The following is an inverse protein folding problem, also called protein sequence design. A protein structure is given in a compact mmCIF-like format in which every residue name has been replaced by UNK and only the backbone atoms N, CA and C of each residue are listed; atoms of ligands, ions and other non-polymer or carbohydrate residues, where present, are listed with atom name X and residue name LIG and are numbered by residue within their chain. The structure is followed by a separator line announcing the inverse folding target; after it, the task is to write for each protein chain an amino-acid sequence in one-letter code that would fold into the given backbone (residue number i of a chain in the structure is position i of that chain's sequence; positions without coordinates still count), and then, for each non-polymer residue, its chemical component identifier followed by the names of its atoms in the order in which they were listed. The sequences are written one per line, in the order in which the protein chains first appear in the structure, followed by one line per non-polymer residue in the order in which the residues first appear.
data_IF_228419677190
#
_entry.id   IF_228419677190
#
_cell.length_a   1.000
_cell.length_b   1.000
_cell.length_c   1.000
_cell.angle_alpha   90.00
_cell.angle_beta   90.00
_cell.angle_gamma   90.00
#
_symmetry.space_group_name_H-M   'P 1'
#
loop_
_entity.id
_entity.type
_entity.pdbx_description
1 polymer ?
#
# COMPACT_ATOMS: atom_id res chain seq x y z
N UNK A 1 -38.21 56.54 32.90
CA UNK A 1 -38.12 57.47 32.62
C UNK A 1 -36.78 57.81 33.57
N UNK A 2 -35.16 57.69 33.42
CA UNK A 2 -34.09 57.96 33.60
C UNK A 2 -33.01 57.67 32.96
N UNK A 3 -32.50 57.80 31.71
CA UNK A 3 -30.91 57.73 31.40
C UNK A 3 -29.62 58.16 32.40
N UNK A 4 -29.03 57.24 32.73
CA UNK A 4 -27.64 57.90 33.01
C UNK A 4 -26.50 57.80 31.98
N UNK A 5 -25.83 57.91 30.99
CA UNK A 5 -24.83 57.42 30.26
C UNK A 5 -23.35 57.89 31.13
N UNK A 6 -22.38 57.37 31.06
CA UNK A 6 -20.83 57.71 31.14
C UNK A 6 -20.05 56.58 30.29
N UNK A 7 -19.70 56.40 29.13
CA UNK A 7 -18.39 57.38 28.88
C UNK A 7 -17.29 57.09 29.17
N UNK A 8 -16.23 56.80 29.01
CA UNK A 8 -14.75 56.36 29.03
C UNK A 8 -14.14 55.55 27.98
N UNK A 9 -13.57 56.21 27.39
CA UNK A 9 -12.39 55.30 25.92
C UNK A 9 -10.88 54.71 26.92
N UNK A 10 -10.21 54.20 26.12
CA UNK A 10 -9.41 54.06 24.78
C UNK A 10 -9.04 52.71 24.79
N UNK A 11 -8.44 52.42 23.18
CA UNK A 11 -7.32 51.80 22.34
C UNK A 11 -7.05 50.48 23.32
N UNK A 12 -7.42 49.63 22.18
CA UNK A 12 -6.38 48.35 21.86
C UNK A 12 -6.80 48.27 20.46
N UNK A 13 -6.13 49.18 19.21
CA UNK A 13 -5.25 49.06 18.52
C UNK A 13 -4.79 47.13 18.84
N UNK A 14 -5.40 46.65 18.03
CA UNK A 14 -4.88 44.93 17.67
C UNK A 14 -4.84 45.32 16.33
N UNK A 15 -4.29 45.62 15.62
CA UNK A 15 -3.64 45.51 13.88
C UNK A 15 -3.50 43.92 14.23
N UNK A 16 -4.54 42.91 13.44
CA UNK A 16 -4.59 41.53 13.57
C UNK A 16 -4.11 42.09 11.82
N UNK A 17 -2.88 41.86 11.52
CA UNK A 17 -2.14 41.42 10.27
C UNK A 17 -2.33 40.58 9.92
N UNK A 18 -2.98 40.17 9.02
CA UNK A 18 -3.40 39.06 8.35
C UNK A 18 -2.55 39.04 7.29
N UNK A 19 -1.34 38.43 7.65
CA UNK A 19 -0.24 38.05 7.22
C UNK A 19 -0.99 37.64 5.85
N UNK A 20 -0.85 37.71 4.85
CA UNK A 20 -1.27 36.97 3.55
C UNK A 20 -0.55 36.05 3.20
N UNK A 21 -0.71 35.02 3.96
CA UNK A 21 -0.04 33.49 3.45
C UNK A 21 -1.08 33.01 2.31
N UNK A 22 -1.95 33.40 1.48
CA UNK A 22 -2.82 32.64 1.01
C UNK A 22 -3.09 32.94 -0.69
N UNK A 23 -1.79 33.67 -1.33
CA UNK A 23 -1.90 33.81 -2.58
C UNK A 23 -0.41 33.42 -3.15
N UNK A 24 0.37 32.30 -2.26
CA UNK A 24 1.46 31.96 -3.34
C UNK A 24 1.74 30.43 -3.46
N UNK A 25 0.59 29.59 -3.23
CA UNK A 25 1.31 28.58 -3.62
C UNK A 25 -0.36 27.77 -4.33
N UNK A 26 0.22 27.16 -5.34
CA UNK A 26 -0.85 26.51 -6.33
C UNK A 26 -1.63 25.14 -5.33
N UNK A 27 -2.28 25.53 -4.55
CA UNK A 27 -2.75 24.66 -3.59
C UNK A 27 -3.20 23.37 -4.30
N UNK A 28 -4.47 23.43 -4.83
CA UNK A 28 -4.59 21.93 -5.97
C UNK A 28 -3.89 21.29 -7.06
N UNK A 29 -2.86 21.89 -7.62
CA UNK A 29 -1.58 21.59 -8.36
C UNK A 29 -0.98 20.61 -7.28
N UNK A 30 -0.55 21.14 -6.62
CA UNK A 30 0.36 20.21 -5.51
C UNK A 30 -0.40 19.03 -5.03
N UNK A 31 -1.64 19.08 -4.74
CA UNK A 31 -2.55 18.12 -4.20
C UNK A 31 -2.37 17.14 -5.06
N UNK A 32 -2.86 17.51 -6.24
CA UNK A 32 -3.27 16.38 -7.37
C UNK A 32 -1.19 15.60 -7.73
N UNK A 33 -0.26 16.79 -8.19
CA UNK A 33 0.74 15.75 -8.03
C UNK A 33 1.47 15.07 -7.00
N UNK A 34 1.27 15.77 -5.54
CA UNK A 34 1.44 15.10 -4.80
C UNK A 34 0.99 13.10 -4.37
N UNK A 35 -0.24 13.42 -4.70
CA UNK A 35 -1.07 12.12 -5.05
C UNK A 35 -0.96 11.02 -5.99
N UNK A 36 -0.37 11.81 -7.54
CA UNK A 36 -0.16 10.67 -8.14
C UNK A 36 1.35 10.33 -8.21
N UNK A 37 2.55 11.22 -6.88
CA UNK A 37 3.59 11.09 -7.16
C UNK A 37 3.26 9.31 -6.23
N UNK A 38 2.00 9.36 -5.01
CA UNK A 38 2.39 9.15 -3.50
C UNK A 38 2.23 7.34 -4.48
N UNK A 39 1.10 7.65 -5.49
CA UNK A 39 0.86 6.31 -6.09
C UNK A 39 1.54 5.52 -6.82
N UNK A 40 2.44 6.42 -7.62
CA UNK A 40 3.54 5.69 -8.26
C UNK A 40 4.31 5.32 -7.54
N UNK A 41 4.99 5.86 -6.52
CA UNK A 41 6.52 5.44 -6.01
C UNK A 41 5.33 4.18 -4.93
N UNK A 42 4.55 3.90 -4.32
CA UNK A 42 3.87 2.93 -3.54
C UNK A 42 3.35 1.60 -4.76
N UNK A 43 3.62 1.94 -5.62
CA UNK A 43 3.35 0.41 -6.37
C UNK A 43 4.16 0.30 -7.70
N UNK A 44 5.75 1.20 -7.17
CA UNK A 44 6.68 0.73 -7.80
C UNK A 44 7.20 1.46 -9.46
N UNK A 45 6.16 1.89 -9.99
CA UNK A 45 5.80 2.09 -11.08
C UNK A 45 6.92 2.62 -12.58
N UNK A 46 7.76 3.20 -11.56
CA UNK A 46 8.80 3.51 -11.92
C UNK A 46 9.98 2.51 -13.08
N UNK A 47 9.61 1.12 -13.17
CA UNK A 47 10.43 0.30 -13.70
C UNK A 47 9.16 0.11 -14.86
N UNK A 48 8.20 0.89 -15.09
CA UNK A 48 7.29 0.69 -16.42
C UNK A 48 7.36 1.70 -17.01
N UNK A 49 7.69 3.09 -16.65
CA UNK A 49 7.88 4.30 -17.52
C UNK A 49 8.84 5.03 -16.93
N UNK A 50 9.96 4.55 -17.14
CA UNK A 50 10.92 5.42 -16.15
C UNK A 50 11.32 6.78 -17.03
N UNK A 51 11.32 7.49 -18.28
CA UNK A 51 11.46 8.50 -18.89
C UNK A 51 10.30 9.31 -18.07
N UNK A 52 8.92 9.29 -17.90
CA UNK A 52 8.19 9.75 -17.89
C UNK A 52 7.94 10.24 -16.15
N UNK A 53 8.68 9.33 -15.12
CA UNK A 53 8.62 9.27 -13.47
C UNK A 53 9.83 10.31 -13.32
N UNK A 54 11.18 10.21 -14.58
CA UNK A 54 11.92 11.09 -14.44
C UNK A 54 11.54 12.41 -14.58
N UNK A 55 10.94 12.44 -15.49
CA UNK A 55 10.09 14.03 -15.93
C UNK A 55 9.24 14.64 -15.03
N UNK A 56 8.50 14.10 -14.37
CA UNK A 56 7.82 14.19 -13.00
C UNK A 56 8.01 14.76 -11.93
N UNK A 57 9.32 13.77 -11.62
CA UNK A 57 9.93 14.15 -10.40
C UNK A 57 10.94 15.32 -10.30
N UNK A 58 11.44 15.40 -11.74
CA UNK A 58 12.50 16.87 -11.60
C UNK A 58 11.54 18.06 -12.07
N UNK A 59 10.27 18.03 -12.92
CA UNK A 59 9.42 19.34 -12.13
C UNK A 59 8.93 19.21 -11.09
N UNK A 60 8.44 18.22 -10.33
CA UNK A 60 7.81 18.30 -8.74
C UNK A 60 8.55 18.92 -7.83
N UNK A 61 10.41 18.49 -7.83
CA UNK A 61 11.02 19.21 -7.30
C UNK A 61 11.71 20.51 -7.46
N UNK A 62 11.58 21.09 -8.80
CA UNK A 62 12.09 22.52 -8.81
C UNK A 62 10.61 23.36 -8.62
N UNK A 63 8.88 22.60 -8.48
CA UNK A 63 8.07 23.02 -8.23
C UNK A 63 8.67 23.04 -6.85
N UNK A 64 8.73 22.50 -5.56
CA UNK A 64 9.00 22.91 -4.01
C UNK A 64 10.18 23.62 -4.29
N UNK A 65 11.31 23.90 -4.84
CA UNK A 65 12.33 24.80 -4.66
C UNK A 65 11.47 26.40 -4.66
N UNK A 66 11.14 26.20 -5.45
CA UNK A 66 10.09 27.26 -6.05
C UNK A 66 9.35 27.74 -4.66
N UNK A 67 8.67 27.12 -4.45
CA UNK A 67 7.85 27.22 -2.80
C UNK A 67 8.49 27.37 -1.98
N UNK A 68 9.41 26.93 -1.46
CA UNK A 68 10.15 26.80 -0.49
C UNK A 68 11.02 28.32 -0.58
N UNK A 69 11.18 28.68 -1.45
CA UNK A 69 11.63 30.18 -1.90
C UNK A 69 10.79 31.04 -1.71
N UNK A 70 9.48 30.48 -1.79
CA UNK A 70 8.37 31.73 -2.23
C UNK A 70 8.47 32.62 -3.85
N UNK A 71 8.42 32.47 -4.64
CA UNK A 71 8.68 32.34 -5.64
C UNK A 71 7.63 32.05 -6.69
N UNK A 72 7.21 32.81 -7.75
CA UNK A 72 6.96 32.34 -8.99
C UNK A 72 5.81 31.84 -8.98
N UNK A 73 4.57 31.87 -8.12
CA UNK A 73 3.43 30.94 -8.25
C UNK A 73 2.57 30.83 -9.77
N UNK A 74 2.99 31.55 -10.88
CA UNK A 74 2.82 30.84 -12.01
C UNK A 74 3.31 29.79 -12.53
N UNK A 75 4.73 30.33 -12.26
CA UNK A 75 6.01 28.91 -12.70
C UNK A 75 5.74 28.16 -12.17
N UNK A 76 5.40 27.53 -10.84
CA UNK A 76 4.97 26.69 -9.38
C UNK A 76 3.75 25.91 -10.34
N UNK A 77 2.72 26.37 -10.43
CA UNK A 77 1.78 25.99 -11.28
C UNK A 77 1.86 25.36 -12.07
N UNK A 78 2.74 25.56 -13.32
CA UNK A 78 3.18 25.10 -14.93
C UNK A 78 3.74 23.88 -14.26
N UNK A 79 4.95 24.30 -13.50
CA UNK A 79 5.64 22.92 -13.14
C UNK A 79 5.10 21.68 -12.46
N UNK A 80 4.30 21.82 -11.18
CA UNK A 80 3.16 21.01 -11.03
C UNK A 80 2.01 20.19 -11.67
N UNK A 81 1.61 21.22 -12.59
CA UNK A 81 0.85 20.58 -14.06
C UNK A 81 1.51 19.41 -14.88
N UNK A 82 2.75 19.91 -15.17
CA UNK A 82 3.76 18.55 -16.04
C UNK A 82 3.79 17.90 -15.27
N UNK A 83 4.06 17.89 -14.08
CA UNK A 83 4.80 16.74 -13.21
C UNK A 83 3.68 15.69 -13.04
N UNK A 84 2.27 16.30 -12.86
CA UNK A 84 1.12 15.53 -12.70
C UNK A 84 0.90 14.61 -13.74
N UNK A 85 0.70 15.40 -15.27
CA UNK A 85 0.76 14.94 -16.24
C UNK A 85 1.52 13.86 -16.43
N UNK A 86 2.77 14.00 -16.06
CA UNK A 86 3.98 12.70 -15.95
C UNK A 86 3.77 11.80 -15.11
N UNK A 87 3.33 11.50 -14.47
CA UNK A 87 2.84 10.66 -12.84
C UNK A 87 1.30 9.90 -13.17
N UNK A 88 0.64 11.25 -14.12
CA UNK A 88 -0.58 10.05 -14.99
C UNK A 88 -0.34 9.31 -15.74
N UNK A 89 0.47 9.78 -16.70
CA UNK A 89 1.28 8.67 -17.53
C UNK A 89 1.97 7.08 -17.37
N UNK A 90 2.76 7.27 -15.92
CA UNK A 90 3.36 6.63 -15.32
C UNK A 90 2.07 5.53 -14.96
N UNK A 91 1.33 6.08 -14.27
CA UNK A 91 -0.16 5.56 -13.49
C UNK A 91 -0.55 4.96 -14.90
N UNK A 92 -0.98 5.23 -15.99
CA UNK A 92 -1.53 4.73 -16.94
C UNK A 92 -1.10 3.55 -17.43
N UNK A 93 0.58 3.83 -18.18
CA UNK A 93 1.31 2.97 -18.59
C UNK A 93 1.83 1.47 -17.62
N UNK A 94 1.97 2.22 -16.17
CA UNK A 94 2.36 0.82 -15.53
C UNK A 94 1.50 0.01 -14.92
N UNK A 95 0.38 0.10 -14.15
CA UNK A 95 -0.75 -0.12 -13.94
C UNK A 95 -1.02 -1.56 -14.72
N UNK A 96 -1.58 -1.21 -15.56
CA UNK A 96 -1.95 -2.63 -16.25
C UNK A 96 -0.87 -3.47 -16.57
N UNK A 97 0.74 -3.02 -16.88
CA UNK A 97 1.44 -4.05 -17.05
C UNK A 97 1.74 -4.83 -15.44
N UNK A 98 1.93 -4.10 -14.58
CA UNK A 98 2.20 -4.15 -12.99
C UNK A 98 1.05 -5.69 -12.75
N UNK A 99 -0.58 -5.39 -12.94
CA UNK A 99 -1.33 -5.63 -12.69
C UNK A 99 -1.25 -7.07 -13.76
N UNK A 100 -0.66 -7.80 -14.56
CA UNK A 100 -0.37 -8.61 -15.14
C UNK A 100 0.34 -9.95 -14.51
N UNK A 101 1.51 -9.02 -14.61
CA UNK A 101 2.86 -9.76 -13.81
C UNK A 101 2.36 -10.18 -12.38
N UNK A 102 1.70 -9.54 -11.64
CA UNK A 102 1.07 -9.81 -10.61
C UNK A 102 0.14 -10.86 -10.61
N UNK A 103 -0.81 -11.05 -11.79
CA UNK A 103 -1.84 -11.87 -11.85
C UNK A 103 -1.07 -13.33 -12.19
N UNK A 104 -0.02 -13.38 -12.79
CA UNK A 104 0.96 -14.63 -13.39
C UNK A 104 1.60 -15.20 -11.68
N UNK A 105 2.42 -14.35 -10.81
CA UNK A 105 2.46 -14.39 -9.56
C UNK A 105 2.02 -14.74 -9.10
N UNK A 106 0.50 -14.64 -8.33
CA UNK A 106 -0.11 -15.15 -7.47
C UNK A 106 -0.90 -16.50 -8.31
N UNK A 107 -0.52 -16.60 -9.68
CA UNK A 107 -1.69 -18.28 -10.06
C UNK A 107 -0.19 -18.88 -10.08
N UNK A 108 0.51 -18.68 -9.46
CA UNK A 108 1.78 -19.84 -9.19
C UNK A 108 1.68 -19.90 -7.36
N UNK A 109 1.42 -19.06 -6.54
CA UNK A 109 1.38 -18.91 -5.33
C UNK A 109 -0.31 -20.17 -4.88
N UNK A 110 -1.07 -19.85 -6.03
CA UNK A 110 -2.42 -20.50 -5.05
C UNK A 110 -2.23 -21.83 -5.76
N UNK A 111 -1.52 -22.20 -6.28
CA UNK A 111 -0.90 -23.78 -7.03
C UNK A 111 0.19 -23.64 -5.69
N UNK A 112 0.71 -23.32 -5.43
CA UNK A 112 1.77 -24.15 -4.19
C UNK A 112 0.91 -24.24 -2.64
N UNK A 113 -0.37 -22.88 -2.85
CA UNK A 113 -0.71 -22.89 -1.40
C UNK A 113 -1.83 -23.93 -1.41
N UNK A 114 -2.67 -24.36 -2.29
CA UNK A 114 -3.16 -25.59 -2.52
C UNK A 114 -2.92 -27.05 -2.27
N UNK A 115 -1.77 -27.16 -2.93
CA UNK A 115 -0.55 -28.34 -2.78
C UNK A 115 -0.34 -28.97 -1.56
N UNK A 116 0.31 -27.21 -0.83
CA UNK A 116 0.16 -28.05 0.60
C UNK A 116 -0.66 -28.07 1.44
N UNK A 117 -2.01 -28.42 0.73
CA UNK A 117 -3.74 -27.96 1.39
C UNK A 117 -3.58 -27.10 2.45
N UNK A 118 -3.40 -25.99 2.33
CA UNK A 118 -3.65 -24.67 3.16
C UNK A 118 -4.93 -24.35 3.61
N UNK A 119 -6.06 -24.90 2.15
CA UNK A 119 -7.21 -24.39 2.03
C UNK A 119 -7.93 -25.57 3.72
N UNK A 120 -7.43 -26.03 4.42
CA UNK A 120 -7.80 -27.13 5.10
C UNK A 120 -7.37 -26.68 6.60
N UNK A 121 -5.71 -26.36 6.85
CA UNK A 121 -5.60 -26.04 7.89
C UNK A 121 -5.21 -24.31 8.23
N UNK A 122 -5.23 -23.54 7.21
CA UNK A 122 -5.33 -22.06 7.11
C UNK A 122 -6.51 -21.64 6.47
N UNK A 123 -7.67 -22.02 6.97
CA UNK A 123 -8.79 -22.02 5.70
C UNK A 123 -9.12 -20.14 5.80
N UNK A 124 -9.05 -20.12 6.42
CA UNK A 124 -9.16 -18.00 6.80
C UNK A 124 -8.56 -17.42 5.68
N UNK A 125 -7.32 -16.84 5.76
CA UNK A 125 -5.62 -16.97 5.06
C UNK A 125 -6.52 -17.59 3.55
N UNK A 126 -6.71 -18.53 3.32
CA UNK A 126 -6.99 -18.86 2.09
C UNK A 126 -8.05 -18.35 1.66
N UNK A 127 -8.93 -18.41 2.17
CA UNK A 127 -10.50 -17.84 1.58
C UNK A 127 -10.13 -16.24 1.30
N UNK A 128 -10.08 -15.59 1.75
CA UNK A 128 -9.42 -14.17 1.46
C UNK A 128 -8.42 -13.68 0.39
N UNK A 129 -7.36 -14.74 0.62
CA UNK A 129 -6.46 -14.70 -0.68
C UNK A 129 -7.41 -14.99 -1.91
N UNK A 130 -8.29 -15.99 -2.42
CA UNK A 130 -9.09 -16.44 -3.32
C UNK A 130 -10.09 -14.99 -3.54
N UNK A 131 -10.57 -14.97 -2.25
CA UNK A 131 -11.03 -13.79 -2.51
C UNK A 131 -11.21 -12.31 -3.11
N UNK A 132 -10.04 -11.89 -3.05
CA UNK A 132 -8.80 -10.67 -3.52
C UNK A 132 -8.94 -11.33 -4.57
N UNK A 133 -8.37 -12.51 -5.11
CA UNK A 133 -7.61 -12.54 -6.40
C UNK A 133 -9.14 -12.36 -7.46
N UNK A 134 -9.97 -13.24 -6.86
CA UNK A 134 -11.20 -12.81 -8.11
C UNK A 134 -11.50 -11.32 -7.88
N UNK A 135 -12.13 -10.63 -7.09
CA UNK A 135 -11.99 -9.30 -6.85
C UNK A 135 -10.92 -8.13 -7.96
N UNK A 136 -9.64 -8.98 -8.11
CA UNK A 136 -8.60 -8.30 -8.71
C UNK A 136 -8.95 -8.88 -10.46
N UNK A 137 -9.48 -9.69 -10.43
CA UNK A 137 -9.76 -10.26 -12.03
C UNK A 137 -10.59 -9.73 -12.70
N UNK A 138 -11.95 -9.25 -11.68
CA UNK A 138 -12.94 -8.70 -11.72
C UNK A 138 -12.66 -6.84 -12.45
N UNK A 139 -11.46 -6.56 -11.50
CA UNK A 139 -11.04 -5.00 -11.30
C UNK A 139 -10.56 -5.03 -12.73
N UNK A 140 -9.52 -6.07 -13.37
CA UNK A 140 -9.07 -6.19 -14.14
C UNK A 140 -9.86 -6.34 -15.91
N UNK A 141 -10.42 -6.80 -15.50
CA UNK A 141 -11.96 -7.19 -16.71
C UNK A 141 -12.46 -5.64 -16.87
N UNK A 142 -12.73 -4.57 -15.91
CA UNK A 142 -13.52 -2.92 -16.05
C UNK A 142 -12.40 -2.09 -16.17
N UNK A 143 -11.24 -2.53 -16.54
CA UNK A 143 -9.93 -1.66 -16.61
C UNK A 143 -9.51 -0.65 -15.24
N UNK A 144 -10.37 -1.31 -14.52
CA UNK A 144 -9.78 -0.29 -12.95
C UNK A 144 -8.10 -1.21 -12.34
N UNK A 145 -7.10 -0.58 -13.20
CA UNK A 145 -6.21 -1.50 -12.96
C UNK A 145 -5.36 -0.83 -11.38
N UNK A 146 -5.83 0.15 -10.81
CA UNK A 146 -5.36 0.41 -9.42
C UNK A 146 -5.92 -0.38 -8.28
N UNK A 147 -7.29 -0.49 -8.36
CA UNK A 147 -7.88 -1.63 -7.64
C UNK A 147 -7.45 -3.31 -7.96
N UNK A 148 -7.37 -3.54 -9.24
CA UNK A 148 -6.73 -5.10 -9.83
C UNK A 148 -5.31 -4.89 -9.12
N UNK A 149 -4.45 -3.79 -9.15
CA UNK A 149 -2.95 -4.12 -8.29
C UNK A 149 -3.28 -4.64 -6.88
N UNK A 150 -4.23 -3.39 -6.35
CA UNK A 150 -4.55 -3.90 -4.64
C UNK A 150 -5.24 -4.88 -4.27
N UNK A 151 -6.54 -5.41 -4.89
CA UNK A 151 -6.36 -6.55 -4.84
C UNK A 151 -5.36 -7.83 -5.22
N UNK A 152 -4.65 -7.86 -6.10
CA UNK A 152 -3.52 -8.94 -6.57
C UNK A 152 -2.72 -9.01 -5.60
N UNK A 153 -2.34 -7.76 -4.83
CA UNK A 153 -0.99 -7.64 -4.20
C UNK A 153 -1.58 -7.86 -2.27
N UNK A 154 -2.95 -8.05 -1.79
CA UNK A 154 -3.66 -8.72 -1.10
C UNK A 154 -3.83 -10.19 -1.35
N UNK A 155 -4.29 -10.42 -2.17
CA UNK A 155 -4.14 -12.03 -2.58
C UNK A 155 -2.75 -13.13 -2.03
N UNK A 156 -2.00 -12.46 -2.88
CA UNK A 156 -0.22 -12.36 -2.80
C UNK A 156 -0.02 -12.47 -1.20
N UNK A 157 -0.09 -11.88 -0.91
CA UNK A 157 0.37 -11.55 0.96
C UNK A 157 -0.44 -12.93 2.16
N UNK A 158 -1.61 -12.78 1.34
CA UNK A 158 -2.59 -14.26 2.04
C UNK A 158 -2.43 -15.37 1.81
N UNK A 159 -1.88 -15.89 0.40
CA UNK A 159 -1.49 -17.29 -0.49
C UNK A 159 -0.23 -17.12 0.43
N UNK A 160 0.49 -16.15 1.00
CA UNK A 160 2.09 -16.69 1.30
C UNK A 160 1.63 -17.04 2.61
N UNK A 161 0.83 -16.03 3.17
CA UNK A 161 0.90 -16.47 5.09
C UNK A 161 -0.10 -17.68 5.01
N UNK A 162 -1.12 -17.89 3.99
CA UNK A 162 -1.82 -19.71 4.25
C UNK A 162 -0.53 -20.44 4.40
N UNK A 163 0.41 -20.86 3.28
CA UNK A 163 1.65 -21.53 2.89
C UNK A 163 2.26 -21.44 3.85
N UNK A 164 2.79 -20.73 4.24
CA UNK A 164 3.62 -20.67 5.37
C UNK A 164 2.96 -21.03 6.48
N UNK A 165 2.10 -20.29 7.17
CA UNK A 165 0.82 -21.21 8.50
C UNK A 165 0.84 -22.35 8.10
N UNK A 166 0.92 -23.18 7.19
CA UNK A 166 0.53 -24.46 6.93
C UNK A 166 1.74 -25.39 7.24
N UNK A 167 2.69 -24.90 6.23
CA UNK A 167 4.18 -25.76 7.06
C UNK A 167 4.44 -25.84 7.82
N UNK A 168 4.40 -24.35 9.06
CA UNK A 168 5.02 -24.98 9.98
C UNK A 168 4.09 -25.88 11.02
N UNK A 169 2.74 -25.78 10.61
CA UNK A 169 1.85 -26.66 11.61
C UNK A 169 2.07 -28.56 11.14
N UNK A 170 2.77 -28.89 9.52
CA UNK A 170 3.11 -29.88 9.07
C UNK A 170 4.37 -29.84 10.03
N UNK A 171 5.15 -29.47 9.99
CA UNK A 171 6.90 -29.45 10.93
C UNK A 171 6.50 -29.62 12.28
N UNK A 172 5.48 -28.92 12.68
CA UNK A 172 5.26 -29.12 14.16
C UNK A 172 4.80 -30.66 14.41
N UNK A 173 3.69 -30.74 13.91
CA UNK A 173 2.76 -31.99 13.62
C UNK A 173 3.49 -33.43 13.32
N UNK A 174 4.65 -33.07 12.75
CA UNK A 174 5.66 -33.97 12.06
C UNK A 174 6.75 -34.22 13.28
N UNK A 175 7.06 -33.71 14.16
CA UNK A 175 8.37 -33.50 15.27
C UNK A 175 7.54 -34.10 16.46
N UNK A 176 6.46 -33.54 16.40
CA UNK A 176 5.10 -34.40 17.54
C UNK A 176 5.17 -35.81 17.80
N UNK A 177 4.52 -36.45 16.30
CA UNK A 177 4.53 -37.77 16.32
C UNK A 177 6.60 -38.16 16.56
N UNK A 178 7.27 -37.86 16.18
CA UNK A 178 8.32 -38.32 16.43
C UNK A 178 8.89 -38.54 17.93
N UNK A 179 8.34 -37.40 18.39
CA UNK A 179 8.74 -37.83 20.13
C UNK A 179 7.56 -38.49 20.42
N UNK A 180 6.23 -39.05 19.92
CA UNK A 180 5.36 -39.89 20.66
C UNK A 180 6.29 -41.34 20.44
N UNK A 181 6.26 -41.77 19.00
CA UNK A 181 6.75 -43.02 18.57
C UNK A 181 8.36 -43.25 19.59
N UNK A 182 9.09 -41.86 19.58
CA UNK A 182 10.31 -42.17 20.29
C UNK A 182 9.92 -42.81 21.67
N UNK A 183 8.81 -41.91 22.79
CA UNK A 183 8.34 -42.43 23.75
C UNK A 183 7.99 -43.95 24.05
N UNK A 184 7.15 -44.45 22.97
CA UNK A 184 6.79 -45.82 23.01
C UNK A 184 7.27 -46.66 22.87
N UNK A 185 8.46 -46.48 22.02
CA UNK A 185 10.17 -47.55 22.38
C UNK A 185 10.34 -47.24 23.10
N UNK A 186 10.75 -46.23 23.96
CA UNK A 186 11.63 -46.00 25.05
C UNK A 186 10.23 -47.03 26.40
N UNK A 187 9.06 -46.90 26.50
CA UNK A 187 7.93 -47.63 27.23
C UNK A 187 8.49 -49.41 27.09
N UNK A 188 8.00 -50.06 25.56
CA UNK A 188 8.42 -50.99 25.17
C UNK A 188 9.85 -51.69 25.65
N UNK A 189 10.95 -50.57 25.70
CA UNK A 189 11.84 -51.33 25.78
C UNK A 189 12.02 -51.48 27.22
N UNK A 190 11.87 -50.46 28.16
CA UNK A 190 11.47 -50.63 29.71
C UNK A 190 10.53 -51.64 29.71
N UNK A 191 9.52 -52.22 29.41
CA UNK A 191 8.63 -53.44 29.42
C UNK A 191 9.50 -53.95 29.44
N UNK A 192 10.21 -54.75 28.72
CA UNK A 192 10.90 -56.20 28.12
C UNK A 192 12.01 -56.02 29.10
N UNK A 193 12.89 -55.01 29.66
CA UNK A 193 13.60 -55.63 30.09
C UNK A 193 13.42 -55.58 31.95
N UNK A 194 12.04 -55.23 32.48
CA UNK A 194 11.52 -55.74 33.74
C UNK A 194 11.53 -56.99 33.64
N UNK A 195 10.91 -57.68 32.27
CA UNK A 195 10.43 -58.91 32.23
C UNK A 195 11.19 -60.00 32.08
N UNK A 196 12.22 -59.97 32.11
CA UNK A 196 13.69 -60.76 31.84
C UNK A 196 14.20 -60.99 33.88
#
# INVERSE_FOLDING_TARGET
MKLKKYIFIPLVFCLIIVISCSESMPLKEYKDATTLRDKAIKYDLQNYSKEEFDIAEANYSEAMILIDENKDSAKVKELLTTASNSYQTVLNDGLPQYAEVLKNEISLERVYSKEVKAYRVDKENYEFAELNYINALSALSTNNYEEAVSCFLNAKKYHHKAYFTTKIRYDESTRGIKEAEDKIRQIEELERSSSK
#
